data_IF_552488558196
#
_entry.id   IF_552488558196
#
_cell.length_a   1.000
_cell.length_b   1.000
_cell.length_c   1.000
_cell.angle_alpha   90.00
_cell.angle_beta   90.00
_cell.angle_gamma   90.00
#
_symmetry.space_group_name_H-M   'P 1'
#
loop_
_entity.id
_entity.type
_entity.pdbx_description
1 polymer ?
#
# COMPACT_ATOMS: atom_id res chain seq x y z
N UNK A 1 5.43 2.22 3.68
CA UNK A 1 5.31 1.88 4.85
C UNK A 1 5.61 3.34 5.91
N UNK A 2 4.79 3.90 6.31
CA UNK A 2 5.58 5.01 7.36
C UNK A 2 5.67 4.61 8.51
N UNK A 3 5.15 3.72 8.98
CA UNK A 3 5.69 2.44 10.58
C UNK A 3 6.99 1.97 10.29
N UNK A 4 7.66 1.81 9.42
CA UNK A 4 9.01 1.24 9.38
C UNK A 4 9.86 1.50 8.35
N UNK A 5 10.68 2.40 8.55
CA UNK A 5 11.02 3.09 8.01
C UNK A 5 12.45 1.73 6.96
N UNK A 6 12.41 0.73 7.71
CA UNK A 6 13.59 -0.02 7.21
C UNK A 6 12.51 -0.65 5.63
N UNK A 7 11.67 -0.87 5.70
CA UNK A 7 10.39 -0.64 4.75
C UNK A 7 10.73 -0.15 3.53
N UNK A 8 10.72 1.08 4.02
CA UNK A 8 10.41 1.81 2.97
C UNK A 8 12.05 2.35 1.99
N UNK A 9 13.38 1.88 3.08
CA UNK A 9 14.16 1.53 2.06
C UNK A 9 14.42 0.29 1.54
N UNK A 10 13.61 -1.11 1.82
CA UNK A 10 13.63 -1.67 1.12
C UNK A 10 12.66 -2.02 -0.02
N UNK A 11 11.62 -1.19 -0.20
CA UNK A 11 10.55 -0.80 -1.51
C UNK A 11 11.66 -0.41 -2.32
N UNK A 12 12.31 0.74 -2.10
CA UNK A 12 13.18 1.58 -3.22
C UNK A 12 14.18 1.14 -3.02
N UNK A 13 15.01 -0.38 -2.75
CA UNK A 13 15.98 -1.37 -3.24
C UNK A 13 15.53 -2.20 -4.24
N UNK A 14 13.91 -2.50 -4.33
CA UNK A 14 13.40 -3.65 -4.96
C UNK A 14 13.03 -2.77 -5.83
N UNK A 15 11.92 -1.68 -6.02
CA UNK A 15 12.07 -0.95 -7.16
C UNK A 15 13.18 -0.39 -8.40
N UNK A 16 14.06 -0.04 -7.62
CA UNK A 16 15.65 0.08 -8.63
C UNK A 16 16.06 -1.41 -9.20
N UNK A 17 15.85 -2.48 -8.28
CA UNK A 17 16.43 -3.83 -9.30
C UNK A 17 15.10 -4.23 -10.38
N UNK A 18 13.38 -3.50 -10.00
CA UNK A 18 12.85 -4.15 -10.79
C UNK A 18 12.70 -2.59 -12.16
N UNK A 19 13.37 -2.11 -12.13
CA UNK A 19 13.17 -0.78 -12.98
C UNK A 19 12.16 0.43 -12.60
N UNK A 20 11.43 0.30 -11.93
CA UNK A 20 11.03 1.12 -11.31
C UNK A 20 10.75 2.27 -10.79
N UNK A 21 10.32 3.42 -10.84
CA UNK A 21 10.16 4.84 -10.28
C UNK A 21 10.33 4.64 -8.97
N UNK A 22 10.80 4.59 -7.73
CA UNK A 22 10.27 5.34 -6.50
C UNK A 22 10.36 6.68 -6.04
N UNK A 23 9.11 6.55 -5.70
CA UNK A 23 8.42 7.70 -4.64
C UNK A 23 8.84 8.08 -3.81
N UNK A 24 9.38 9.04 -3.10
CA UNK A 24 10.03 9.39 -1.72
C UNK A 24 8.97 9.05 -1.04
N UNK A 25 8.99 8.85 0.24
CA UNK A 25 8.46 8.86 1.17
C UNK A 25 9.34 9.60 2.71
N UNK A 26 8.50 10.07 3.71
CA UNK A 26 9.07 10.43 4.82
C UNK A 26 8.00 9.94 5.77
N UNK A 27 9.02 9.06 6.94
CA UNK A 27 7.92 8.17 7.90
C UNK A 27 7.23 9.31 8.48
N UNK A 28 7.24 10.72 8.80
CA UNK A 28 6.16 11.81 9.23
C UNK A 28 5.23 11.84 8.34
N UNK A 29 5.25 11.72 7.51
CA UNK A 29 4.34 12.06 6.59
C UNK A 29 2.87 10.88 6.44
N UNK A 30 1.68 11.31 6.04
CA UNK A 30 0.30 10.53 6.53
C UNK A 30 0.53 9.63 5.21
N UNK A 31 -0.20 8.17 5.53
CA UNK A 31 0.38 7.32 4.40
C UNK A 31 -1.08 7.94 3.06
N UNK A 32 -2.27 8.53 3.16
CA UNK A 32 -3.03 9.21 2.41
C UNK A 32 -1.82 10.07 1.36
N UNK A 33 -1.66 11.55 2.08
CA UNK A 33 -0.89 12.05 1.72
C UNK A 33 0.32 11.80 0.37
N UNK A 34 0.62 10.93 0.95
CA UNK A 34 2.03 10.17 0.11
C UNK A 34 1.46 9.81 -1.40
N UNK A 35 0.07 8.85 -0.92
CA UNK A 35 -0.68 8.21 -2.17
C UNK A 35 -0.84 9.03 -2.88
N UNK A 36 -1.57 10.00 -2.69
CA UNK A 36 -2.12 11.79 -3.57
C UNK A 36 -0.77 12.11 -4.32
N UNK A 37 0.19 12.74 -3.39
CA UNK A 37 1.61 12.87 -3.79
C UNK A 37 1.84 12.51 -5.44
N UNK A 38 1.58 10.75 -4.83
CA UNK A 38 2.64 10.02 -5.97
C UNK A 38 1.56 9.58 -7.14
N UNK A 39 0.03 10.04 -6.74
CA UNK A 39 -0.64 9.67 -8.05
C UNK A 39 -0.43 10.92 -8.85
N UNK A 40 -0.33 12.12 -8.12
CA UNK A 40 0.07 13.12 -9.22
C UNK A 40 1.17 13.43 -10.09
N UNK A 41 2.62 13.00 -9.51
CA UNK A 41 3.54 12.70 -9.83
C UNK A 41 3.76 11.52 -10.84
N UNK A 42 3.07 10.68 -11.05
CA UNK A 42 2.52 9.58 -12.06
C UNK A 42 1.85 10.13 -12.91
N UNK A 43 0.98 10.85 -12.66
CA UNK A 43 0.13 11.60 -14.12
C UNK A 43 0.93 12.40 -14.71
N UNK A 44 1.93 13.22 -14.15
CA UNK A 44 2.57 14.77 -14.58
C UNK A 44 3.36 14.02 -15.41
N UNK A 45 4.08 13.02 -14.50
CA UNK A 45 5.27 12.16 -15.34
C UNK A 45 5.20 10.83 -16.49
N UNK A 46 3.81 10.96 -16.96
CA UNK A 46 2.93 9.94 -17.70
C UNK A 46 3.83 8.53 -17.48
N UNK A 47 3.36 8.03 -16.03
CA UNK A 47 3.98 6.91 -15.60
C UNK A 47 2.23 6.05 -16.12
N UNK A 48 2.45 5.07 -16.78
CA UNK A 48 1.22 4.02 -16.76
C UNK A 48 0.68 3.45 -15.56
N UNK A 49 1.56 3.02 -14.44
CA UNK A 49 1.29 2.21 -13.94
C UNK A 49 1.67 2.57 -12.30
N UNK A 50 0.69 2.77 -11.49
CA UNK A 50 1.41 3.76 -10.30
C UNK A 50 0.61 1.97 -9.23
N UNK A 51 1.90 1.68 -8.25
CA UNK A 51 1.91 0.38 -7.10
C UNK A 51 2.01 1.44 -5.92
N UNK A 52 0.80 1.06 -4.56
CA UNK A 52 0.49 2.14 -3.58
C UNK A 52 1.07 0.39 -2.63
N UNK A 53 2.09 0.17 -1.95
CA UNK A 53 2.05 -0.68 -0.51
C UNK A 53 1.98 0.07 0.55
N UNK A 54 1.47 -0.54 1.26
CA UNK A 54 0.56 -0.50 2.28
C UNK A 54 1.48 -0.98 3.83
N UNK A 55 1.37 -0.67 4.80
CA UNK A 55 1.55 -1.01 6.19
C UNK A 55 1.19 -2.68 6.33
N UNK A 56 1.98 -3.83 6.35
CA UNK A 56 1.81 -4.65 6.74
C UNK A 56 1.33 -4.90 8.20
N UNK A 57 0.37 -6.10 8.73
CA UNK A 57 0.15 -6.47 9.85
C UNK A 57 -0.32 -8.05 9.95
N UNK A 58 0.45 -8.07 11.08
CA UNK A 58 0.02 -9.64 11.60
C UNK A 58 -1.72 -10.21 11.48
N UNK A 59 -2.30 -9.10 11.97
CA UNK A 59 -3.95 -8.86 11.73
C UNK A 59 -4.19 -7.84 11.58
N UNK A 60 -5.45 -7.74 11.56
CA UNK A 60 -6.72 -6.75 11.15
C UNK A 60 -6.96 -5.83 11.66
N UNK A 61 -6.81 -4.86 11.78
CA UNK A 61 -7.62 -3.95 13.33
C UNK A 61 -8.50 -2.73 12.60
N UNK A 62 -8.78 -1.59 13.16
CA UNK A 62 -10.01 -1.07 12.89
C UNK A 62 -8.96 0.50 12.05
N UNK A 63 -8.08 0.48 12.55
CA UNK A 63 -7.22 1.39 12.15
C UNK A 63 -6.71 0.95 10.54
N UNK A 64 -6.34 0.20 10.53
CA UNK A 64 -5.40 -0.09 8.96
C UNK A 64 -6.62 -0.37 8.23
N UNK A 65 -8.05 -1.00 8.72
CA UNK A 65 -9.24 -0.84 7.88
C UNK A 65 -9.21 -0.02 7.20
N UNK A 66 -9.61 1.29 8.24
CA UNK A 66 -10.13 2.69 7.74
C UNK A 66 -8.67 3.41 6.72
N UNK A 67 -7.65 2.93 6.85
CA UNK A 67 -6.48 3.50 6.09
C UNK A 67 -6.56 2.94 4.79
N UNK A 68 -6.59 1.60 4.58
CA UNK A 68 -6.90 0.80 3.39
C UNK A 68 -8.48 1.54 2.74
N UNK A 69 -9.49 1.91 3.58
CA UNK A 69 -10.79 2.41 2.94
C UNK A 69 -10.17 3.55 2.62
N UNK A 70 -9.73 4.68 3.06
CA UNK A 70 -9.57 6.20 3.10
C UNK A 70 -8.72 6.19 1.73
N UNK A 71 -7.34 5.24 1.13
CA UNK A 71 -6.75 4.85 0.06
C UNK A 71 -7.41 4.39 -1.10
N UNK A 72 -8.42 3.49 -0.89
CA UNK A 72 -8.93 3.05 -1.74
C UNK A 72 -9.89 4.15 -2.24
N UNK A 73 -10.75 4.74 -1.87
CA UNK A 73 -11.20 5.70 -2.42
C UNK A 73 -11.20 7.54 -2.75
N UNK A 74 -9.40 7.55 -2.66
CA UNK A 74 -8.94 8.67 -2.63
C UNK A 74 -8.44 8.10 -4.30
N UNK A 75 -7.46 7.22 -4.30
CA UNK A 75 -6.99 6.53 -5.57
C UNK A 75 -7.90 5.69 -6.32
N UNK A 76 -8.94 5.02 -6.47
CA UNK A 76 -9.29 4.18 -7.39
C UNK A 76 -9.00 3.47 -7.81
N UNK A 77 -8.30 2.52 -7.09
CA UNK A 77 -7.16 1.31 -7.69
C UNK A 77 -7.84 0.93 -8.48
N UNK A 78 -7.16 0.18 -9.76
CA UNK A 78 -7.78 -0.31 -10.76
C UNK A 78 -8.03 -1.87 -10.48
N UNK A 79 -6.85 -2.50 -9.14
CA UNK A 79 -6.85 -3.56 -8.45
C UNK A 79 -6.56 -3.56 -7.47
N UNK A 80 -6.64 -4.48 -6.38
CA UNK A 80 -6.83 -4.20 -4.94
C UNK A 80 -5.98 -5.66 -5.30
N UNK A 81 -4.51 -6.15 -4.48
CA UNK A 81 -4.14 -7.18 -4.05
C UNK A 81 -4.00 -7.53 -2.53
N UNK A 82 -3.76 -8.73 -2.24
CA UNK A 82 -3.44 -9.16 -0.73
C UNK A 82 -2.51 -9.99 -1.35
N UNK A 83 -1.51 -10.04 -0.73
CA UNK A 83 -0.09 -10.96 -0.30
C UNK A 83 -0.43 -12.25 0.61
N UNK A 84 -0.43 -13.03 0.55
CA UNK A 84 -0.34 -14.37 2.12
C UNK A 84 0.74 -14.77 1.33
N UNK A 85 1.12 -15.24 2.83
CA UNK A 85 2.43 -16.62 3.09
C UNK A 85 1.34 -17.48 3.45
N UNK A 86 1.54 -18.71 2.89
CA UNK A 86 1.32 -19.93 2.58
C UNK A 86 1.71 -20.75 4.03
N UNK A 87 2.11 -19.75 4.96
CA UNK A 87 2.56 -20.70 6.38
C UNK A 87 1.46 -19.74 7.44
N UNK A 88 0.64 -18.87 6.87
CA UNK A 88 -0.19 -18.10 7.68
C UNK A 88 -1.43 -19.16 8.49
N UNK A 89 -2.03 -19.84 6.95
CA UNK A 89 -2.92 -20.71 7.42
C UNK A 89 -4.50 -19.92 7.87
N UNK A 90 -5.00 -19.97 8.71
CA UNK A 90 -6.45 -19.90 8.51
C UNK A 90 -6.18 -17.94 9.57
N UNK A 91 -4.93 -17.42 9.63
CA UNK A 91 -4.77 -15.76 9.60
C UNK A 91 -4.76 -15.22 8.34
N UNK A 92 -4.56 -16.18 7.51
CA UNK A 92 -4.87 -15.63 5.83
C UNK A 92 -6.05 -15.16 5.40
N UNK A 93 -6.33 -16.43 5.87
CA UNK A 93 -8.31 -16.30 5.16
C UNK A 93 -9.05 -15.22 6.05
N UNK A 94 -8.73 -15.31 7.79
CA UNK A 94 -9.46 -13.91 8.46
C UNK A 94 -9.36 -12.58 7.83
N UNK A 95 -7.75 -12.60 7.79
CA UNK A 95 -7.52 -10.93 7.26
C UNK A 95 -8.21 -11.14 5.52
N UNK A 96 -8.01 -11.98 4.51
CA UNK A 96 -8.94 -11.84 3.44
C UNK A 96 -10.05 -11.68 3.70
N UNK A 97 -10.94 -12.07 4.41
CA UNK A 97 -12.22 -12.09 4.55
C UNK A 97 -12.51 -10.51 4.76
N UNK A 98 -11.76 -9.99 5.99
CA UNK A 98 -11.93 -8.30 6.37
C UNK A 98 -11.61 -7.43 5.44
N UNK A 99 -10.32 -8.00 4.58
CA UNK A 99 -10.06 -7.33 3.49
C UNK A 99 -10.85 -7.09 1.67
N UNK A 100 -12.13 -8.40 1.82
CA UNK A 100 -12.50 -8.26 0.79
C UNK A 100 -14.09 -7.68 1.42
N UNK A 101 -14.33 -6.55 2.55
CA UNK A 101 -15.62 -6.11 2.71
C UNK A 101 -15.50 -4.97 1.84
N UNK A 102 -16.65 -4.46 1.24
CA UNK A 102 -17.21 -3.25 0.37
C UNK A 102 -16.32 -2.04 1.47
N UNK A 103 -15.40 -1.06 0.92
CA UNK A 103 -14.89 0.16 1.04
C UNK A 103 -16.02 0.96 1.22
N UNK A 104 -16.39 1.85 2.42
CA UNK A 104 -17.66 2.55 2.28
C UNK A 104 -17.21 3.73 1.26
#
# INVERSE_FOLDING_TARGET
>A
DVYRPAAIDQLKTVAAQAGATFFPSEASAKPLDIAMAALQYARTHYHDVLIVDTAGRLAVDEAMMREIAELHGALHPAETLFVVDSMQGQDAVNVARALARPCP
#
